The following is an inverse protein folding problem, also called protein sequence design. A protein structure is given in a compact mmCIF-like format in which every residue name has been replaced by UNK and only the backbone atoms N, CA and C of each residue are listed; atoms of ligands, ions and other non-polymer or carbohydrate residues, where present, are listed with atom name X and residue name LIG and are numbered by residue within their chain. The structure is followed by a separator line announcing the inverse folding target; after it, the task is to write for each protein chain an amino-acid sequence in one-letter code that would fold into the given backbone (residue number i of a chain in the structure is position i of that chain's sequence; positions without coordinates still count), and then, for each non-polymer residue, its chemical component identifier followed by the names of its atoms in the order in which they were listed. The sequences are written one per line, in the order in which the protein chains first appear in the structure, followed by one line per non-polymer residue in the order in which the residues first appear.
data_IF_700483771594
#
_entry.id   IF_700483771594
#
_cell.length_a   1.000
_cell.length_b   1.000
_cell.length_c   1.000
_cell.angle_alpha   90.00
_cell.angle_beta   90.00
_cell.angle_gamma   90.00
#
_symmetry.space_group_name_H-M   'P 1'
#
loop_
_entity.id
_entity.type
_entity.pdbx_description
1 polymer ?
#
# COMPACT_ATOMS: atom_id res chain seq x y z
N UNK A 1 -24.47 -18.22 6.81
CA UNK A 1 -22.85 -18.38 7.25
C UNK A 1 -22.17 -17.67 8.11
N UNK A 2 -21.63 -17.62 8.85
CA UNK A 2 -21.17 -16.81 9.99
C UNK A 2 -19.73 -16.48 10.32
N UNK A 3 -18.94 -15.22 9.61
CA UNK A 3 -17.38 -15.05 10.18
C UNK A 3 -17.05 -14.95 11.67
N UNK A 4 -17.31 -16.07 12.09
CA UNK A 4 -16.88 -16.79 13.26
C UNK A 4 -15.23 -17.30 13.52
N UNK A 5 -14.55 -17.08 14.46
CA UNK A 5 -13.34 -17.63 14.57
C UNK A 5 -13.28 -18.68 15.46
N UNK A 6 -12.60 -19.68 14.74
CA UNK A 6 -12.41 -21.01 15.60
C UNK A 6 -10.64 -21.14 15.79
N UNK A 7 -9.74 -20.55 14.68
CA UNK A 7 -8.59 -20.80 15.04
C UNK A 7 -7.64 -19.15 14.30
N UNK A 8 -6.53 -18.27 14.71
CA UNK A 8 -5.81 -17.58 14.17
C UNK A 8 -4.51 -18.61 14.35
N UNK A 9 -3.57 -18.55 13.25
CA UNK A 9 -2.14 -18.73 13.40
C UNK A 9 -1.31 -17.64 13.07
N UNK A 10 -0.29 -17.02 13.42
CA UNK A 10 0.74 -16.15 12.89
C UNK A 10 2.05 -16.65 12.12
N UNK A 11 2.11 -16.11 10.63
CA UNK A 11 3.31 -16.30 10.70
C UNK A 11 4.59 -15.46 10.13
N UNK A 12 5.75 -15.28 11.33
CA UNK A 12 6.88 -14.10 10.74
C UNK A 12 7.16 -14.67 9.66
N UNK A 13 7.97 -14.13 8.24
CA UNK A 13 7.83 -14.46 7.30
C UNK A 13 9.40 -13.14 7.16
N UNK A 14 10.36 -13.95 6.08
CA UNK A 14 11.26 -13.13 5.86
C UNK A 14 11.76 -13.32 4.02
N UNK A 15 11.75 -12.44 3.27
CA UNK A 15 11.49 -12.90 2.20
C UNK A 15 12.91 -12.05 1.46
N UNK A 16 14.33 -12.48 0.78
CA UNK A 16 15.08 -11.70 0.19
C UNK A 16 14.70 -10.88 -1.08
N UNK A 17 15.00 -9.78 -0.91
CA UNK A 17 15.29 -8.47 -2.07
C UNK A 17 15.84 -8.85 -3.20
N UNK A 18 15.96 -9.00 -4.48
CA UNK A 18 16.96 -9.14 -5.51
C UNK A 18 17.67 -7.90 -4.99
N UNK A 19 17.45 -7.15 -4.87
CA UNK A 19 18.46 -5.34 -4.85
C UNK A 19 18.54 -5.40 -3.40
N UNK A 20 19.48 -4.61 -2.99
CA UNK A 20 19.17 -3.57 -2.18
C UNK A 20 17.44 -2.57 -2.20
N UNK A 21 16.39 -2.10 -1.53
CA UNK A 21 16.35 -1.04 -1.75
C UNK A 21 16.15 -0.05 -0.98
N UNK A 22 16.30 1.09 -1.16
CA UNK A 22 16.87 2.43 -0.27
C UNK A 22 15.92 3.46 -0.83
N UNK A 23 15.25 3.84 0.00
CA UNK A 23 14.34 5.31 0.84
C UNK A 23 15.34 6.35 1.13
N UNK A 24 14.42 7.46 1.42
CA UNK A 24 15.36 8.73 2.53
C UNK A 24 15.54 7.81 3.78
N UNK A 25 14.71 7.62 4.38
CA UNK A 25 15.23 6.70 5.67
C UNK A 25 16.25 5.47 5.92
N UNK A 26 16.57 4.85 4.85
CA UNK A 26 17.94 4.21 5.28
C UNK A 26 17.53 2.91 3.45
N UNK A 27 18.00 1.73 4.06
CA UNK A 27 17.85 0.35 2.75
C UNK A 27 17.96 -0.81 3.51
N UNK A 28 16.78 -1.60 3.02
CA UNK A 28 16.52 -2.71 3.62
C UNK A 28 17.03 -3.58 2.01
N UNK A 29 17.64 -5.34 2.49
CA UNK A 29 17.93 -6.33 1.84
C UNK A 29 16.89 -6.96 1.46
N UNK A 30 16.02 -7.45 2.50
CA UNK A 30 15.43 -8.17 3.32
C UNK A 30 14.11 -7.81 3.63
N UNK A 31 12.64 -8.35 2.94
CA UNK A 31 10.89 -8.17 3.88
C UNK A 31 10.98 -9.21 4.46
N UNK A 32 11.13 -8.06 5.45
CA UNK A 32 10.29 -8.87 6.92
C UNK A 32 8.50 -8.89 6.97
N UNK A 33 7.95 -9.55 7.67
CA UNK A 33 6.03 -9.33 7.95
C UNK A 33 5.53 -10.75 8.60
N UNK A 34 4.41 -10.21 8.62
CA UNK A 34 3.22 -10.98 9.60
C UNK A 34 2.22 -11.67 9.00
N UNK A 35 2.60 -13.10 8.55
CA UNK A 35 0.90 -13.15 7.46
C UNK A 35 0.34 -13.47 9.03
N UNK A 36 -0.96 -13.54 8.75
CA UNK A 36 -2.17 -13.90 9.59
C UNK A 36 -2.77 -14.64 8.79
N UNK A 37 -3.14 -16.37 9.21
CA UNK A 37 -4.52 -17.28 9.00
C UNK A 37 -5.42 -17.05 9.64
N UNK A 38 -6.60 -16.83 9.31
CA UNK A 38 -7.85 -16.94 9.91
C UNK A 38 -8.52 -18.63 9.97
N UNK A 39 -9.13 -18.74 10.74
CA UNK A 39 -9.58 -20.45 9.99
C UNK A 39 -11.04 -20.02 10.60
N UNK A 40 -12.25 -20.01 9.90
CA UNK A 40 -13.73 -19.57 10.86
C UNK A 40 -14.45 -21.28 11.18
N UNK A 41 -15.39 -21.40 11.97
CA UNK A 41 -15.86 -22.38 12.49
C UNK A 41 -16.59 -23.15 11.20
N UNK A 42 -16.91 -22.63 10.08
CA UNK A 42 -16.85 -23.77 9.20
C UNK A 42 -15.72 -24.15 8.43
N UNK A 43 -14.87 -23.99 8.94
CA UNK A 43 -13.56 -24.59 8.33
C UNK A 43 -13.21 -23.45 6.94
N UNK A 44 -13.50 -22.63 6.55
CA UNK A 44 -13.00 -21.85 5.45
C UNK A 44 -11.59 -20.93 6.29
N UNK A 45 -10.36 -21.10 5.36
CA UNK A 45 -9.53 -20.19 5.35
C UNK A 45 -9.37 -19.15 5.02
N UNK A 46 -8.88 -17.80 5.43
CA UNK A 46 -8.69 -16.15 5.04
C UNK A 46 -7.35 -16.33 5.68
N UNK A 47 -6.31 -15.61 4.37
CA UNK A 47 -5.45 -14.52 4.73
C UNK A 47 -5.07 -13.41 4.73
N UNK A 48 -4.09 -13.08 5.46
CA UNK A 48 -3.97 -11.81 5.50
C UNK A 48 -2.49 -10.99 5.93
N UNK A 49 -2.46 -9.93 5.71
CA UNK A 49 -0.37 -9.67 6.03
C UNK A 49 -0.71 -8.16 6.61
N UNK A 50 0.41 -8.32 7.95
CA UNK A 50 0.73 -6.94 8.51
C UNK A 50 2.04 -6.59 7.84
N UNK A 51 1.88 -5.84 6.95
CA UNK A 51 3.42 -5.45 5.94
C UNK A 51 4.34 -4.44 6.99
N UNK A 52 4.43 -5.11 7.72
CA UNK A 52 5.94 -4.68 9.08
C UNK A 52 6.91 -4.93 9.16
N UNK A 53 8.49 -4.19 9.12
CA UNK A 53 9.57 -5.04 9.68
C UNK A 53 9.86 -5.46 10.73
N UNK A 54 10.92 -5.78 11.36
CA UNK A 54 11.07 -5.85 12.29
C UNK A 54 11.82 -5.17 13.66
N UNK A 55 12.26 -3.68 13.04
CA UNK A 55 12.65 -2.72 13.11
C UNK A 55 11.84 -1.52 12.58
N UNK A 56 11.48 -0.64 13.46
CA UNK A 56 10.14 0.43 13.21
C UNK A 56 11.23 1.54 12.20
N UNK A 57 11.34 0.88 11.33
CA UNK A 57 12.26 1.78 9.65
C UNK A 57 11.64 2.79 9.35
N UNK A 58 10.15 2.09 8.77
CA UNK A 58 9.09 2.97 7.84
C UNK A 58 7.79 3.13 8.76
N UNK A 59 7.21 2.44 9.24
CA UNK A 59 6.44 2.75 9.93
C UNK A 59 6.75 2.34 11.80
N UNK A 60 5.69 2.41 12.73
CA UNK A 60 6.06 2.65 14.34
C UNK A 60 5.60 1.39 15.08
N UNK A 61 4.90 0.40 13.46
CA UNK A 61 4.21 -1.00 13.81
C UNK A 61 5.84 -2.28 13.81
N UNK A 62 6.09 -2.79 14.35
CA UNK A 62 7.06 -3.89 14.22
C UNK A 62 6.62 -5.30 13.97
N UNK A 63 6.89 -6.51 13.71
CA UNK A 63 6.59 -7.79 13.67
C UNK A 63 6.52 -8.12 15.06
N UNK A 64 7.90 -7.72 16.00
CA UNK A 64 7.27 -8.37 17.24
C UNK A 64 5.95 -7.09 18.00
N UNK A 65 5.58 -5.95 17.77
CA UNK A 65 4.56 -5.32 18.26
C UNK A 65 3.50 -5.64 17.61
N UNK A 66 2.88 -6.28 16.34
CA UNK A 66 1.98 -6.85 15.70
C UNK A 66 1.85 -7.93 16.27
N UNK A 67 2.42 -9.26 16.66
CA UNK A 67 2.39 -10.46 17.48
C UNK A 67 1.78 -10.06 19.05
N UNK A 68 2.71 -9.17 19.35
CA UNK A 68 1.74 -8.91 20.87
C UNK A 68 0.32 -8.66 20.81
N UNK A 69 0.39 -7.49 20.06
CA UNK A 69 -0.95 -6.96 19.64
C UNK A 69 -2.13 -7.82 19.34
N UNK A 70 -2.34 -8.44 18.49
CA UNK A 70 -3.14 -9.68 17.31
C UNK A 70 -3.32 -10.96 18.81
N UNK A 71 -1.83 -11.31 19.36
CA UNK A 71 -2.25 -12.45 20.80
C UNK A 71 -2.85 -11.78 21.75
N UNK A 72 -2.38 -10.44 22.34
CA UNK A 72 -2.64 -10.79 23.54
C UNK A 72 -3.92 -9.35 23.70
N UNK A 73 -4.90 -8.64 22.24
CA UNK A 73 -5.80 -7.74 22.14
C UNK A 73 -6.81 -7.93 21.23
N UNK A 74 -6.40 -8.12 19.97
CA UNK A 74 -7.06 -8.40 18.70
C UNK A 74 -7.91 -9.59 18.68
N UNK A 75 -7.32 -10.70 18.66
CA UNK A 75 -7.72 -12.20 18.65
C UNK A 75 -8.62 -12.41 19.88
N UNK A 76 -8.42 -11.85 20.96
CA UNK A 76 -8.58 -12.46 22.50
C UNK A 76 -10.34 -11.05 21.78
N UNK A 77 -10.92 -10.00 21.33
CA UNK A 77 -11.64 -9.52 21.34
C UNK A 77 -12.80 -9.96 20.48
N UNK A 78 -12.37 -10.70 19.34
CA UNK A 78 -12.92 -11.56 18.44
C UNK A 78 -13.08 -12.80 19.00
N UNK A 79 -12.84 -13.47 19.57
CA UNK A 79 -12.99 -15.02 20.27
C UNK A 79 -14.08 -15.00 20.56
N UNK A 80 -15.32 -15.63 20.11
CA UNK A 80 -16.22 -16.55 20.66
C UNK A 80 -17.76 -15.74 20.19
N UNK A 81 -17.25 -14.40 19.34
CA UNK A 81 -18.05 -13.29 18.43
C UNK A 81 -18.20 -14.20 16.86
N UNK A 82 -19.37 -13.72 16.81
CA UNK A 82 -20.17 -13.87 15.19
C UNK A 82 -20.56 -12.87 14.69
N UNK A 83 -20.20 -12.90 13.25
CA UNK A 83 -20.08 -11.22 12.71
C UNK A 83 -20.73 -11.75 11.28
N UNK A 84 -21.26 -11.09 10.54
CA UNK A 84 -21.95 -10.96 9.19
C UNK A 84 -21.53 -10.42 8.31
N UNK A 85 -20.51 -9.54 8.45
CA UNK A 85 -19.87 -8.91 7.50
C UNK A 85 -18.28 -8.51 7.87
N UNK A 86 -17.17 -8.38 7.33
CA UNK A 86 -15.63 -7.96 7.39
C UNK A 86 -15.83 -6.56 8.60
N UNK A 87 -17.09 -5.44 7.75
CA UNK A 87 -17.07 -4.21 8.35
C UNK A 87 -17.31 -4.23 9.91
N UNK A 88 -18.17 -5.38 10.37
CA UNK A 88 -18.62 -5.33 11.85
C UNK A 88 -17.14 -6.05 12.96
N UNK A 89 -16.31 -6.73 12.16
CA UNK A 89 -14.98 -6.93 12.74
C UNK A 89 -14.33 -5.87 12.77
N UNK A 90 -13.89 -5.15 11.81
CA UNK A 90 -13.08 -3.47 11.80
C UNK A 90 -13.94 -2.90 12.41
N UNK A 91 -14.67 -2.39 12.66
CA UNK A 91 -15.71 -1.32 13.56
C UNK A 91 -15.53 -1.59 15.34
N UNK A 92 -15.47 -3.25 14.99
CA UNK A 92 -14.95 -3.55 16.66
C UNK A 92 -13.63 -3.59 16.77
N UNK A 93 -12.48 -3.79 16.27
CA UNK A 93 -11.29 -3.42 16.08
C UNK A 93 -10.72 -2.10 16.39
N UNK A 94 -11.46 -1.21 16.11
CA UNK A 94 -11.16 0.30 16.55
C UNK A 94 -11.51 0.82 17.96
N UNK A 95 -12.00 -0.18 18.33
CA UNK A 95 -11.91 -0.52 20.25
C UNK A 95 -10.59 -0.04 21.02
N UNK A 96 -9.66 -0.60 19.90
CA UNK A 96 -8.06 -0.40 20.06
C UNK A 96 -7.38 0.77 18.83
N UNK A 97 -6.88 1.86 19.54
CA UNK A 97 -6.35 3.24 19.15
C UNK A 97 -5.24 2.86 18.07
N UNK A 98 -4.99 3.38 16.98
CA UNK A 98 -3.76 2.96 16.06
C UNK A 98 -3.27 1.48 15.68
N UNK A 99 -2.18 1.10 15.35
CA UNK A 99 -1.81 -0.43 15.30
C UNK A 99 -2.48 -0.99 13.89
N UNK A 100 -2.89 0.45 12.54
CA UNK A 100 -3.23 -0.28 11.40
C UNK A 100 -2.82 -1.14 10.77
N UNK A 101 -1.46 -1.37 10.99
CA UNK A 101 -1.30 -2.72 9.92
C UNK A 101 -1.60 -4.15 10.52
N UNK A 102 -1.38 -4.65 11.83
CA UNK A 102 -1.90 -5.72 12.32
C UNK A 102 -3.29 -5.84 12.35
N UNK A 103 -4.06 -4.52 12.36
CA UNK A 103 -5.79 -4.59 11.52
C UNK A 103 -5.97 -5.27 10.63
N UNK A 104 -4.95 -4.09 9.75
CA UNK A 104 -5.10 -4.72 8.37
C UNK A 104 -5.50 -5.93 7.82
N UNK A 105 -4.04 -6.71 8.31
CA UNK A 105 -4.09 -8.05 8.84
C UNK A 105 -5.17 -9.14 9.07
N UNK A 106 -5.93 -8.49 9.64
CA UNK A 106 -7.21 -9.41 10.30
C UNK A 106 -8.40 -8.98 8.88
N UNK A 107 -8.33 -7.73 9.06
CA UNK A 107 -9.53 -7.37 8.21
C UNK A 107 -9.22 -8.05 6.56
N UNK A 108 -8.32 -8.05 5.42
CA UNK A 108 -8.03 -8.96 5.04
C UNK A 108 -8.18 -9.72 4.95
N UNK A 109 -7.71 -10.83 5.44
CA UNK A 109 -8.54 -12.43 6.38
C UNK A 109 -9.78 -12.13 6.42
N UNK A 110 -10.52 -11.20 6.84
CA UNK A 110 -11.96 -11.95 7.16
C UNK A 110 -12.40 -11.30 5.36
N UNK A 111 -12.27 -10.46 5.01
CA UNK A 111 -12.71 -10.18 3.60
C UNK A 111 -12.27 -11.24 3.15
N UNK A 112 -11.18 -12.16 2.95
CA UNK A 112 -10.74 -13.40 2.09
C UNK A 112 -11.77 -14.55 2.23
N UNK A 113 -12.44 -14.66 3.79
CA UNK A 113 -13.24 -15.65 4.18
C UNK A 113 -14.77 -15.20 3.84
N UNK A 114 -15.08 -14.18 3.70
CA UNK A 114 -16.71 -13.45 2.65
C UNK A 114 -16.18 -14.22 1.50
N UNK A 115 -15.59 -13.52 1.00
CA UNK A 115 -15.37 -13.38 -0.94
C UNK A 115 -15.39 -15.04 -0.96
N UNK A 116 -14.92 -16.19 -0.22
CA UNK A 116 -15.36 -17.58 -0.33
C UNK A 116 -16.57 -17.99 0.11
N UNK A 117 -16.72 -17.65 1.28
CA UNK A 117 -18.63 -17.58 1.87
C UNK A 117 -19.47 -17.08 0.63
N UNK A 118 -19.19 -16.26 0.25
CA UNK A 118 -20.17 -15.69 -0.96
C UNK A 118 -19.86 -16.08 -2.73
N UNK A 119 -18.78 -16.91 -2.85
CA UNK A 119 -18.38 -17.50 -3.91
C UNK A 119 -17.83 -16.48 -5.20
N UNK A 120 -17.76 -15.45 -4.56
CA UNK A 120 -17.38 -14.29 -5.05
C UNK A 120 -15.52 -13.84 -4.88
N UNK A 121 -14.86 -13.10 -5.85
CA UNK A 121 -13.76 -12.49 -5.92
C UNK A 121 -14.07 -10.90 -4.95
N UNK A 122 -12.99 -10.98 -3.73
CA UNK A 122 -13.21 -9.64 -3.29
C UNK A 122 -13.44 -8.12 -3.56
N UNK A 123 -12.55 -8.42 -4.89
CA UNK A 123 -12.59 -6.82 -5.48
C UNK A 123 -14.05 -6.98 -5.54
N UNK A 124 -14.60 -7.89 -6.61
CA UNK A 124 -16.15 -7.59 -6.53
C UNK A 124 -17.22 -6.92 -5.91
N UNK A 125 -16.95 -7.49 -4.25
CA UNK A 125 -17.58 -7.67 -3.18
C UNK A 125 -17.20 -6.16 -2.23
N UNK A 126 -16.16 -5.29 -2.94
CA UNK A 126 -15.57 -3.96 -2.37
C UNK A 126 -16.50 -2.96 -3.62
N UNK A 127 -17.58 -3.49 -4.44
CA UNK A 127 -17.92 -2.68 -5.45
C UNK A 127 -16.89 -2.08 -6.38
N UNK A 128 -15.67 -2.86 -7.01
CA UNK A 128 -14.63 -2.71 -7.83
C UNK A 128 -15.00 -2.91 -9.40
N UNK A 129 -14.40 -1.93 -10.34
CA UNK A 129 -14.54 -2.13 -11.57
C UNK A 129 -14.65 -3.30 -12.43
N UNK A 130 -14.25 -4.29 -13.18
CA UNK A 130 -13.60 -5.19 -13.95
C UNK A 130 -13.07 -4.44 -14.68
N UNK A 131 -11.58 -4.00 -14.73
CA UNK A 131 -10.77 -3.56 -15.74
C UNK A 131 -9.20 -4.20 -15.05
N UNK A 132 -8.59 -4.16 -15.73
CA UNK A 132 -7.36 -4.64 -14.96
C UNK A 132 -6.40 -3.51 -14.31
N UNK A 133 -5.84 -3.44 -13.22
CA UNK A 133 -4.83 -2.48 -12.58
C UNK A 133 -3.88 -2.16 -13.27
N UNK A 134 -3.37 -0.36 -13.90
CA UNK A 134 -2.64 0.32 -14.32
C UNK A 134 -2.04 0.12 -13.15
N UNK A 135 -0.60 -0.11 -13.15
CA UNK A 135 0.84 0.47 -12.31
C UNK A 135 2.00 0.87 -12.73
N UNK A 136 2.26 1.39 -12.19
CA UNK A 136 4.13 2.06 -12.18
C UNK A 136 5.26 1.70 -11.48
N UNK A 137 6.16 1.84 -11.64
CA UNK A 137 7.37 1.11 -10.83
C UNK A 137 8.06 2.48 -10.07
N UNK A 138 8.39 2.45 -8.26
CA UNK A 138 9.34 3.45 -8.44
C UNK A 138 10.34 3.21 -8.18
N UNK A 139 10.81 4.34 -8.60
CA UNK A 139 12.46 4.07 -8.55
C UNK A 139 13.16 5.09 -7.51
N UNK A 140 14.08 4.29 -6.43
CA UNK A 140 14.85 4.99 -5.53
C UNK A 140 15.72 5.86 -6.09
N UNK A 141 16.62 6.81 -4.71
CA UNK A 141 17.55 7.37 -5.05
C UNK A 141 18.36 7.36 -5.66
N UNK A 142 18.99 7.60 -6.94
CA UNK A 142 20.36 7.02 -8.06
C UNK A 142 21.85 8.31 -6.97
N UNK A 143 22.92 7.77 -7.41
CA UNK A 143 23.87 8.68 -7.20
C UNK A 143 23.83 9.38 -8.04
N UNK A 144 23.47 9.20 -8.93
CA UNK A 144 23.82 10.67 -10.56
C UNK A 144 22.40 10.57 -11.24
N UNK A 145 22.17 11.62 -11.72
CA UNK A 145 20.83 12.18 -12.69
C UNK A 145 21.44 11.03 -14.11
N UNK A 146 22.57 10.67 -14.95
CA UNK A 146 22.31 9.88 -15.77
C UNK A 146 21.76 8.26 -15.18
N UNK A 147 22.14 7.87 -14.39
CA UNK A 147 22.13 6.65 -13.75
C UNK A 147 20.28 6.36 -13.70
N UNK A 148 19.74 6.98 -12.93
CA UNK A 148 18.42 7.36 -12.56
C UNK A 148 17.21 7.80 -14.20
N UNK A 149 18.44 7.93 -15.24
CA UNK A 149 17.34 8.65 -16.52
C UNK A 149 18.04 6.81 -17.20
N UNK A 150 18.82 6.05 -17.15
CA UNK A 150 18.86 4.83 -17.84
C UNK A 150 18.13 4.04 -17.25
N UNK A 151 17.77 4.00 -15.74
CA UNK A 151 16.65 2.82 -14.94
C UNK A 151 15.15 3.69 -15.83
N UNK A 152 14.96 5.01 -15.80
CA UNK A 152 13.79 5.42 -16.38
C UNK A 152 13.58 4.96 -17.56
N UNK A 153 14.89 4.85 -18.36
CA UNK A 153 14.50 4.05 -19.48
C UNK A 153 14.19 2.72 -20.04
N UNK A 154 14.88 1.75 -18.98
CA UNK A 154 14.67 0.37 -18.51
C UNK A 154 12.87 -0.33 -18.56
N UNK A 155 12.41 0.73 -17.61
CA UNK A 155 11.09 0.34 -16.92
C UNK A 155 10.44 1.15 -18.23
N UNK A 156 10.82 2.18 -19.22
CA UNK A 156 9.83 1.92 -20.74
C UNK A 156 10.18 1.28 -21.14
N UNK A 157 11.05 0.64 -21.68
CA UNK A 157 11.07 -0.53 -22.12
C UNK A 157 10.44 -1.87 -21.89
N UNK A 158 10.27 -1.73 -20.73
CA UNK A 158 9.60 -2.62 -19.61
C UNK A 158 8.04 -2.66 -20.01
N UNK A 159 7.39 -1.93 -20.72
CA UNK A 159 6.38 -1.47 -20.53
C UNK A 159 5.37 -0.28 -19.49
N UNK A 160 6.39 -0.01 -18.94
CA UNK A 160 5.88 1.12 -17.71
C UNK A 160 5.26 2.17 -18.54
N UNK A 161 4.36 2.96 -18.10
CA UNK A 161 3.52 4.51 -18.80
C UNK A 161 3.87 5.77 -17.25
N UNK A 162 3.40 5.01 -16.28
CA UNK A 162 3.89 6.14 -15.34
C UNK A 162 5.49 5.72 -14.09
N UNK A 163 6.22 6.67 -14.30
CA UNK A 163 7.08 6.64 -13.61
C UNK A 163 7.65 7.25 -12.35
N UNK A 164 7.36 6.84 -10.88
CA UNK A 164 7.60 7.34 -9.89
C UNK A 164 9.17 7.39 -9.30
N UNK A 165 9.83 8.82 -9.26
CA UNK A 165 11.43 8.93 -8.98
C UNK A 165 11.17 9.43 -7.65
N UNK A 166 11.51 8.93 -6.67
CA UNK A 166 11.84 9.43 -4.93
C UNK A 166 13.23 10.50 -5.66
N UNK A 167 12.64 11.66 -4.69
CA UNK A 167 13.69 13.17 -4.44
C UNK A 167 13.87 13.24 -3.32
N UNK A 168 15.06 13.87 -2.69
CA UNK A 168 15.55 14.43 -0.93
C UNK A 168 16.11 15.63 -1.31
N UNK A 169 16.52 16.89 -0.40
CA UNK A 169 17.28 17.70 -0.86
C UNK A 169 18.62 17.33 -1.53
N UNK A 170 19.40 18.21 -2.85
CA UNK A 170 20.58 17.49 -3.15
C UNK A 170 20.17 16.50 -3.95
N UNK A 171 19.18 15.91 -4.16
CA UNK A 171 18.80 14.80 -5.22
C UNK A 171 17.11 15.07 -5.68
N UNK A 172 17.31 16.17 -6.24
CA UNK A 172 15.64 16.80 -6.77
C UNK A 172 16.00 17.34 -8.01
N UNK A 173 16.02 18.64 -8.22
CA UNK A 173 15.85 19.43 -9.04
C UNK A 173 16.46 19.12 -10.42
N UNK A 174 17.77 18.55 -10.39
CA UNK A 174 18.56 18.16 -10.66
C UNK A 174 17.95 16.91 -11.60
N UNK A 175 17.41 16.14 -11.09
CA UNK A 175 17.24 14.52 -11.50
C UNK A 175 15.75 14.49 -12.27
N UNK A 176 15.24 15.34 -11.52
CA UNK A 176 13.62 16.07 -12.37
C UNK A 176 13.90 16.15 -13.93
N UNK A 177 15.07 17.57 -14.15
CA UNK A 177 15.20 17.98 -15.27
C UNK A 177 15.88 16.91 -16.44
N UNK A 178 16.48 16.56 -15.48
CA UNK A 178 17.61 15.25 -16.36
C UNK A 178 16.68 14.35 -17.27
N UNK A 179 15.80 13.60 -15.92
CA UNK A 179 14.75 12.53 -16.78
C UNK A 179 13.58 13.56 -17.77
N UNK A 180 13.12 14.21 -17.30
CA UNK A 180 12.03 15.30 -18.27
C UNK A 180 12.66 15.21 -19.52
N UNK A 181 14.28 15.94 -19.24
CA UNK A 181 14.95 16.32 -20.56
C UNK A 181 15.08 14.93 -21.71
N UNK A 182 15.24 13.99 -20.79
CA UNK A 182 15.20 12.85 -21.44
C UNK A 182 14.32 11.93 -22.55
N UNK A 183 13.25 12.35 -21.85
CA UNK A 183 11.25 11.62 -21.77
C UNK A 183 10.48 12.94 -21.59
N UNK A 184 10.41 13.72 -22.70
CA UNK A 184 9.60 14.90 -22.56
C UNK A 184 8.09 14.40 -21.83
N UNK A 185 7.27 13.77 -22.48
CA UNK A 185 6.38 12.78 -23.04
C UNK A 185 5.35 11.97 -21.59
N UNK A 186 6.51 11.80 -20.65
CA UNK A 186 6.51 10.90 -19.98
C UNK A 186 5.44 10.93 -18.84
N UNK A 187 4.68 10.56 -18.43
CA UNK A 187 4.14 10.98 -17.25
C UNK A 187 4.56 10.20 -16.08
N UNK A 188 5.72 11.56 -15.08
CA UNK A 188 6.08 11.42 -14.35
C UNK A 188 5.89 12.04 -12.91
N UNK A 189 6.06 11.18 -11.62
CA UNK A 189 5.60 11.60 -10.72
C UNK A 189 6.45 12.22 -10.16
N UNK A 190 6.80 12.47 -8.75
CA UNK A 190 8.01 12.26 -7.70
C UNK A 190 7.18 12.25 -6.63
N UNK A 191 8.37 11.50 -5.33
CA UNK A 191 8.09 11.32 -4.27
C UNK A 191 8.73 11.53 -3.17
N UNK A 192 8.59 12.03 -2.15
CA UNK A 192 9.86 13.18 -1.69
C UNK A 192 9.86 12.47 0.12
N UNK A 193 8.88 11.22 0.38
CA UNK A 193 9.11 10.35 1.91
C UNK A 193 9.24 11.70 3.04
N UNK A 194 8.38 12.93 2.69
CA UNK A 194 8.73 13.66 4.10
C UNK A 194 10.11 14.28 3.99
N UNK A 195 10.79 14.50 3.10
CA UNK A 195 11.72 14.92 2.84
C UNK A 195 12.41 16.25 3.14
N UNK A 196 10.91 17.11 2.85
CA UNK A 196 11.07 18.54 3.24
C UNK A 196 10.12 19.56 4.34
N UNK A 197 10.63 20.20 4.13
CA UNK A 197 10.10 21.61 5.03
C UNK A 197 9.05 22.49 4.62
N UNK A 198 8.38 23.17 5.16
CA UNK A 198 7.71 24.38 4.84
C UNK A 198 8.46 25.68 4.09
N UNK A 199 9.57 25.91 4.42
CA UNK A 199 10.98 26.70 4.14
C UNK A 199 11.24 26.41 2.78
N UNK A 200 11.37 24.96 2.08
CA UNK A 200 11.92 24.55 1.45
C UNK A 200 10.81 24.92 -0.18
N UNK A 201 9.24 25.43 -0.18
CA UNK A 201 8.66 25.62 -0.81
C UNK A 201 9.05 26.35 -2.27
N UNK A 202 9.91 27.64 -1.95
CA UNK A 202 10.37 28.32 -3.31
C UNK A 202 11.36 27.27 -3.95
N UNK A 203 12.08 26.45 -3.08
CA UNK A 203 12.79 25.50 -4.22
C UNK A 203 11.62 24.33 -5.28
N UNK A 204 10.62 23.59 -4.58
CA UNK A 204 9.71 23.04 -4.52
C UNK A 204 9.25 23.91 -6.08
N UNK A 205 8.66 24.85 -5.75
CA UNK A 205 7.83 25.68 -6.86
C UNK A 205 8.88 25.62 -8.55
N UNK A 206 9.86 25.41 -8.24
CA UNK A 206 10.92 25.37 -9.74
C UNK A 206 10.84 23.95 -10.74
N UNK A 207 10.20 23.12 -9.20
CA UNK A 207 9.53 22.16 -10.46
C UNK A 207 8.42 22.22 -11.22
N UNK A 208 7.37 23.16 -10.62
CA UNK A 208 6.29 23.29 -11.65
C UNK A 208 6.60 23.50 -13.22
N UNK A 209 7.50 23.72 -13.81
CA UNK A 209 7.88 23.81 -15.40
C UNK A 209 8.08 22.20 -15.62
N UNK A 210 8.23 21.32 -14.72
CA UNK A 210 8.58 19.95 -15.21
C UNK A 210 7.41 18.82 -15.56
N UNK A 211 5.81 19.40 -15.48
CA UNK A 211 4.47 19.18 -15.57
C UNK A 211 4.71 18.00 -14.73
N UNK A 212 4.38 17.55 -13.54
CA UNK A 212 4.76 16.67 -12.67
C UNK A 212 3.02 16.09 -12.35
N UNK A 213 3.22 14.77 -12.54
CA UNK A 213 1.61 14.34 -12.03
C UNK A 213 1.83 14.76 -10.77
N UNK A 214 2.09 14.25 -10.05
CA UNK A 214 1.76 15.00 -9.10
C UNK A 214 3.31 14.57 -7.81
N UNK A 215 3.33 16.02 -7.09
CA UNK A 215 4.45 15.69 -5.68
C UNK A 215 3.57 14.85 -4.61
N UNK A 216 4.31 14.01 -4.17
CA UNK A 216 3.76 12.83 -2.85
C UNK A 216 4.67 13.48 -1.92
N UNK A 217 3.77 13.07 -0.79
CA UNK A 217 3.94 13.44 0.43
C UNK A 217 5.39 14.66 0.96
N UNK A 218 5.08 15.59 0.21
CA UNK A 218 6.65 16.50 0.64
C UNK A 218 6.78 16.98 1.79
N UNK A 219 6.01 17.57 3.01
CA UNK A 219 6.29 17.56 3.96
C UNK A 219 5.77 16.70 4.83
N UNK A 220 6.00 16.54 6.24
CA UNK A 220 6.01 15.88 7.67
C UNK A 220 4.47 14.96 7.74
N UNK A 221 5.04 13.78 7.77
CA UNK A 221 3.32 12.89 7.98
C UNK A 221 2.12 13.10 8.85
N UNK A 222 3.14 14.23 10.23
CA UNK A 222 1.48 14.91 10.95
C UNK A 222 1.47 16.19 10.53
N UNK A 223 1.64 16.53 9.34
CA UNK A 223 1.25 18.10 9.11
C UNK A 223 0.21 18.15 7.72
N UNK A 224 -1.01 17.69 8.05
CA UNK A 224 -2.11 18.49 6.99
C UNK A 224 -2.04 19.96 6.67
N UNK A 225 -2.16 20.61 7.71
CA UNK A 225 -1.76 22.36 7.54
C UNK A 225 -1.24 23.07 6.69
N UNK A 226 0.96 22.86 6.67
CA UNK A 226 1.29 23.54 6.17
C UNK A 226 1.41 22.70 4.38
N UNK A 227 0.73 21.68 4.38
CA UNK A 227 0.65 20.99 2.61
C UNK A 227 -0.53 21.86 2.13
N UNK A 228 -1.45 22.19 2.61
CA UNK A 228 -2.43 23.31 2.44
C UNK A 228 -1.74 24.94 2.16
N UNK A 229 -0.60 24.96 2.89
CA UNK A 229 0.00 26.24 2.32
C UNK A 229 1.25 26.31 1.54
N UNK A 230 1.53 25.05 1.38
CA UNK A 230 2.77 24.43 0.09
C UNK A 230 1.90 24.17 -1.00
N UNK A 231 0.38 24.33 -1.10
CA UNK A 231 -0.25 24.00 -2.41
C UNK A 231 -0.61 25.28 -2.75
N UNK A 232 -0.68 26.64 -2.38
CA UNK A 232 -0.92 27.61 -2.58
C UNK A 232 0.08 28.31 -3.49
N UNK A 233 1.63 27.68 -2.96
CA UNK A 233 2.63 28.27 -3.89
C UNK A 233 3.57 27.99 -4.52
N UNK A 234 2.45 26.61 -5.16
CA UNK A 234 3.03 25.75 -6.55
C UNK A 234 1.85 25.15 -7.31
N UNK A 235 2.28 24.88 -8.14
CA UNK A 235 0.74 24.64 -9.23
C UNK A 235 1.52 23.04 -9.49
N UNK A 236 1.94 22.74 -9.18
CA UNK A 236 2.52 21.06 -9.55
C UNK A 236 0.94 20.14 -8.14
N UNK A 237 0.41 19.80 -8.57
CA UNK A 237 -0.31 18.87 -7.92
C UNK A 237 0.29 18.11 -6.65
N UNK A 238 -0.24 18.53 -5.42
CA UNK A 238 0.12 17.71 -4.13
C UNK A 238 -0.90 16.15 -3.95
N UNK A 239 -0.06 15.54 -3.36
CA UNK A 239 -0.54 14.24 -3.01
C UNK A 239 -0.23 13.71 -1.18
N UNK A 240 -0.98 13.55 -0.36
CA UNK A 240 -0.77 13.05 0.84
C UNK A 240 -0.79 11.18 0.43
N UNK A 241 0.24 10.96 1.62
CA UNK A 241 0.64 9.44 1.30
C UNK A 241 0.26 9.30 2.72
N UNK A 242 1.93 9.49 3.21
CA UNK A 242 2.15 8.73 4.79
C UNK A 242 1.30 9.70 5.91
N UNK A 243 0.91 10.79 5.31
CA UNK A 243 0.07 11.90 6.21
C UNK A 243 -1.57 11.04 6.21
N UNK A 244 -2.03 10.25 5.77
CA UNK A 244 -3.65 9.64 5.72
C UNK A 244 -2.86 8.44 6.34
N UNK A 245 -3.89 8.49 7.83
CA UNK A 245 -4.21 7.06 8.48
C UNK A 245 -5.36 7.05 8.93
N UNK A 246 -6.22 7.95 9.16
CA UNK A 246 -7.47 7.58 9.14
C UNK A 246 -8.54 8.17 8.21
N UNK A 247 -9.96 8.12 8.17
CA UNK A 247 -10.74 8.66 7.85
C UNK A 247 -10.43 10.19 8.13
N UNK A 248 -10.36 10.00 9.42
CA UNK A 248 -10.84 11.74 9.65
C UNK A 248 -9.37 12.76 9.29
N UNK A 249 -8.16 11.74 8.73
CA UNK A 249 -6.98 12.37 8.44
C UNK A 249 -7.06 13.01 6.78
N UNK A 250 -8.25 12.02 6.14
CA UNK A 250 -8.75 12.61 4.81
C UNK A 250 -10.06 13.62 4.50
N UNK A 251 -10.72 13.65 5.74
CA UNK A 251 -11.96 14.90 6.02
C UNK A 251 -10.89 15.94 6.26
N UNK A 252 -10.02 15.94 7.06
CA UNK A 252 -9.10 17.09 7.37
C UNK A 252 -8.69 17.86 6.64
N UNK A 253 -7.58 16.89 5.53
CA UNK A 253 -7.15 17.37 3.90
C UNK A 253 -7.91 17.93 3.10
N UNK A 254 -9.39 17.26 3.16
CA UNK A 254 -10.18 17.59 1.87
C UNK A 254 -10.83 19.26 2.93
N UNK A 255 -11.06 19.18 3.73
CA UNK A 255 -11.57 20.33 4.51
C UNK A 255 -10.63 21.92 4.45
N UNK A 256 -9.34 21.07 4.76
CA UNK A 256 -8.31 22.64 4.73
C UNK A 256 -7.88 23.10 3.16
N UNK A 257 -8.43 21.35 2.35
CA UNK A 257 -7.83 21.62 0.84
C UNK A 257 -6.18 21.42 0.58
N UNK A 258 -5.84 20.48 1.67
CA UNK A 258 -4.15 20.15 1.70
C UNK A 258 -3.95 19.38 0.71
N UNK A 259 -4.73 18.84 -0.54
CA UNK A 259 -3.85 18.11 -1.30
C UNK A 259 -4.46 17.94 -2.54
N UNK A 260 -4.62 17.67 -3.92
CA UNK A 260 -5.22 17.31 -5.19
C UNK A 260 -5.87 15.86 -4.87
N UNK A 261 -4.93 15.22 -4.47
CA UNK A 261 -4.76 13.36 -4.56
C UNK A 261 -4.32 12.94 -3.14
N UNK A 262 -5.20 11.59 -3.35
CA UNK A 262 -5.16 11.21 -1.99
C UNK A 262 -4.40 9.89 -1.89
N UNK A 263 -3.11 9.08 -1.49
CA UNK A 263 -3.02 7.80 -2.16
C UNK A 263 -3.38 6.97 -0.50
N UNK A 264 -3.98 5.95 -1.05
CA UNK A 264 -4.77 5.19 0.19
C UNK A 264 -3.66 3.88 -0.02
N UNK A 265 -3.38 3.68 1.04
CA UNK A 265 -2.13 2.27 1.58
C UNK A 265 -3.11 1.59 2.19
N UNK A 266 -3.34 0.65 2.04
CA UNK A 266 -4.37 -0.55 2.52
C UNK A 266 -4.10 -0.95 3.83
N UNK A 267 -2.75 -1.49 4.04
CA UNK A 267 -2.09 -1.42 5.22
C UNK A 267 -2.21 0.09 6.36
N UNK A 268 -2.01 0.77 5.94
CA UNK A 268 -1.65 1.70 6.72
C UNK A 268 -3.15 2.45 7.32
N UNK A 269 -4.01 2.26 6.48
CA UNK A 269 -5.72 2.77 7.15
C UNK A 269 -6.55 1.40 7.88
N UNK A 270 -5.71 0.70 7.72
CA UNK A 270 -6.59 -0.27 8.49
C UNK A 270 -7.06 -1.44 7.94
N UNK A 271 -6.90 -1.75 6.69
CA UNK A 271 -7.44 -2.44 5.91
C UNK A 271 -8.27 -2.30 4.81
N UNK A 272 -8.81 -3.26 4.08
CA UNK A 272 -9.99 -3.18 2.75
C UNK A 272 -11.19 -2.24 3.08
N UNK A 273 -11.91 -2.43 3.97
CA UNK A 273 -12.95 -1.33 4.88
C UNK A 273 -12.85 0.11 4.74
N UNK A 274 -11.47 0.24 5.82
CA UNK A 274 -11.13 1.27 6.19
C UNK A 274 -11.03 2.15 4.86
N UNK A 275 -9.99 1.32 3.64
CA UNK A 275 -9.48 2.16 2.15
C UNK A 275 -10.90 1.93 1.28
N UNK A 276 -11.58 1.09 1.24
CA UNK A 276 -13.03 1.57 0.56
C UNK A 276 -14.08 2.71 1.10
N UNK A 277 -13.89 3.07 2.86
CA UNK A 277 -14.50 4.23 3.38
C UNK A 277 -13.84 5.33 2.52
N UNK A 278 -12.28 5.40 2.98
CA UNK A 278 -12.42 6.33 2.35
C UNK A 278 -12.08 6.79 1.26
N UNK A 279 -11.69 6.23 0.28
CA UNK A 279 -12.32 6.02 -1.10
C UNK A 279 -13.06 6.45 -1.32
N UNK A 280 -14.46 6.05 -1.06
CA UNK A 280 -16.22 6.37 -0.66
C UNK A 280 -15.64 7.96 -0.69
N UNK A 281 -15.13 8.43 0.48
CA UNK A 281 -15.18 9.47 1.05
C UNK A 281 -14.80 10.32 -0.60
N UNK A 282 -13.51 10.35 -0.95
CA UNK A 282 -12.68 11.08 -1.59
C UNK A 282 -13.69 11.35 -2.53
N UNK A 283 -14.48 10.09 -3.32
CA UNK A 283 -15.45 10.27 -4.30
C UNK A 283 -16.38 11.21 -4.08
N UNK A 284 -16.91 11.18 -3.08
CA UNK A 284 -18.37 11.76 -3.21
C UNK A 284 -18.13 13.63 -3.00
N UNK A 285 -16.51 13.71 -2.54
CA UNK A 285 -16.01 15.35 -2.24
C UNK A 285 -15.05 15.64 -3.75
N UNK A 286 -15.00 14.62 -4.91
CA UNK A 286 -14.38 14.85 -6.35
C UNK A 286 -13.25 14.86 -5.86
N UNK A 287 -12.12 14.46 -5.08
CA UNK A 287 -10.98 13.81 -4.54
C UNK A 287 -10.56 12.65 -4.80
N UNK A 288 -9.48 13.05 -6.45
CA UNK A 288 -9.13 11.37 -6.83
C UNK A 288 -8.27 11.08 -5.57
N UNK A 289 -8.21 9.65 -5.52
CA UNK A 289 -7.15 8.56 -5.30
C UNK A 289 -6.35 7.56 -5.86
N UNK A 290 -5.74 6.63 -5.20
CA UNK A 290 -4.93 5.73 -6.20
C UNK A 290 -4.61 5.12 -4.96
N UNK A 291 -3.99 3.62 -5.14
CA UNK A 291 -3.69 2.90 -4.28
C UNK A 291 -2.12 2.84 -4.50
N UNK A 292 -1.28 3.08 -3.07
CA UNK A 292 -0.14 3.03 -3.01
C UNK A 292 0.40 1.85 -2.60
N UNK A 293 1.53 1.45 -2.50
CA UNK A 293 1.94 0.02 -1.57
C UNK A 293 3.44 0.52 -0.82
N UNK A 294 3.47 -0.70 -0.30
CA UNK A 294 4.70 -1.09 0.60
C UNK A 294 4.54 -2.77 0.38
N UNK A 295 6.31 -2.18 0.01
CA UNK A 295 6.65 -3.93 0.16
C UNK A 295 6.26 -5.09 0.90
N UNK A 296 5.61 -6.20 0.05
CA UNK A 296 4.72 -6.94 1.04
C UNK A 296 4.97 -8.26 0.44
N UNK A 297 4.75 -9.78 0.82
CA UNK A 297 4.12 -10.72 0.12
C UNK A 297 3.09 -10.34 -1.04
N UNK A 298 2.70 -11.51 -1.91
CA UNK A 298 1.92 -11.27 -2.56
C UNK A 298 0.09 -11.11 -1.77
N UNK A 299 0.51 -11.83 -0.65
CA UNK A 299 -0.93 -11.76 -0.04
C UNK A 299 -1.20 -10.05 0.59
N UNK A 300 -0.44 -9.68 0.80
CA UNK A 300 -0.79 -8.26 0.97
C UNK A 300 -1.01 -7.26 -0.30
N UNK A 301 -0.19 -7.49 -1.38
CA UNK A 301 -0.49 -7.49 -3.17
C UNK A 301 -1.87 -7.55 -3.46
N UNK A 302 -2.60 -8.88 -2.81
CA UNK A 302 -3.86 -9.13 -3.42
C UNK A 302 -4.97 -7.95 -2.56
N UNK A 303 -4.94 -7.61 -1.48
CA UNK A 303 -5.40 -6.85 -1.16
C UNK A 303 -5.26 -5.38 -1.81
N UNK A 304 -4.04 -4.79 -2.12
CA UNK A 304 -4.23 -3.48 -2.52
C UNK A 304 -4.76 -3.64 -3.82
N UNK A 305 -4.40 -4.52 -4.69
CA UNK A 305 -5.22 -4.95 -6.55
C UNK A 305 -6.79 -5.05 -6.22
N UNK A 306 -7.24 -5.37 -5.19
CA UNK A 306 -8.74 -5.39 -4.98
C UNK A 306 -9.13 -4.04 -4.88
N UNK A 307 -8.30 -3.35 -3.73
CA UNK A 307 -8.41 -2.08 -3.71
C UNK A 307 -8.41 -0.82 -4.62
N UNK A 308 -7.39 -1.31 -5.52
CA UNK A 308 -6.98 -0.82 -6.97
C UNK A 308 -8.40 -1.06 -7.70
N UNK A 309 -9.24 -1.61 -7.78
CA UNK A 309 -10.00 -1.74 -8.65
C UNK A 309 -11.38 -0.52 -8.56
N UNK A 310 -11.50 -0.41 -7.57
CA UNK A 310 -12.55 0.98 -7.17
C UNK A 310 -12.41 2.12 -8.17
N UNK A 311 -14.13 2.57 -7.88
CA UNK A 311 -14.30 3.76 -9.69
C UNK A 311 -13.00 4.86 -9.40
N UNK A 312 -12.84 5.22 -8.14
CA UNK A 312 -12.00 6.27 -7.97
C UNK A 312 -11.03 6.26 -7.98
N UNK A 313 -10.01 5.05 -8.05
CA UNK A 313 -8.58 5.19 -8.18
C UNK A 313 -8.49 4.81 -9.59
N UNK A 314 -8.74 6.44 -10.07
CA UNK A 314 -8.85 6.52 -11.75
C UNK A 314 -7.04 6.88 -11.85
N UNK A 315 -5.74 6.58 -11.28
CA UNK A 315 -4.93 6.75 -11.25
C UNK A 315 -3.91 5.08 -11.30
N UNK A 316 -2.81 5.49 -12.19
CA UNK A 316 -1.92 4.08 -11.70
C UNK A 316 -1.36 4.15 -10.42
N UNK A 317 -1.64 2.50 -9.99
CA UNK A 317 -0.96 2.12 -8.85
C UNK A 317 0.33 2.17 -8.43
N UNK A 318 0.82 2.23 -7.46
CA UNK A 318 2.41 1.65 -7.26
C UNK A 318 2.15 0.10 -7.72
N UNK A 319 3.07 -0.51 -8.67
CA UNK A 319 3.93 -1.50 -8.77
C UNK A 319 4.57 -2.58 -8.06
N UNK A 320 4.12 -3.08 -6.67
CA UNK A 320 5.18 -4.14 -5.77
C UNK A 320 4.32 -5.39 -6.01
N UNK A 321 4.61 -5.88 -7.53
CA UNK A 321 4.72 -7.10 -8.31
C UNK A 321 5.55 -8.14 -7.00
N UNK A 322 5.60 -8.67 -6.40
CA UNK A 322 6.30 -9.38 -5.96
C UNK A 322 7.96 -9.85 -6.50
N UNK A 323 7.64 -10.20 -7.87
CA UNK A 323 8.89 -10.81 -8.74
C UNK A 323 9.47 -9.75 -9.61
N UNK A 324 9.30 -8.90 -9.12
CA UNK A 324 10.20 -7.56 -8.88
C UNK A 324 11.20 -7.02 -8.32
N UNK A 325 10.47 -6.60 -6.91
CA UNK A 325 11.59 -6.98 -5.55
C UNK A 325 12.12 -8.02 -4.96
N UNK A 326 11.22 -9.31 -4.95
CA UNK A 326 11.65 -10.14 -3.94
C UNK A 326 11.72 -11.72 -4.78
N UNK A 327 13.08 -12.22 -4.16
CA UNK A 327 13.38 -13.40 -4.82
C UNK A 327 12.75 -14.53 -5.49
N UNK A 328 11.42 -14.38 -4.38
CA UNK A 328 10.22 -15.46 -4.34
C UNK A 328 9.17 -15.02 -3.57
N UNK A 329 7.80 -15.97 -3.46
CA UNK A 329 6.55 -15.31 -2.96
C UNK A 329 6.34 -16.40 -1.92
N UNK A 330 5.30 -16.18 -1.04
CA UNK A 330 4.36 -17.14 -0.60
C UNK A 330 2.94 -17.78 -1.20
N UNK A 331 3.25 -17.35 -2.62
CA UNK A 331 1.96 -17.51 -3.26
C UNK A 331 2.10 -18.86 -4.17
N UNK A 332 1.26 -19.87 -4.29
CA UNK A 332 1.52 -20.65 -5.27
C UNK A 332 1.53 -20.16 -7.08
N UNK A 333 0.66 -19.30 -6.84
CA UNK A 333 1.23 -18.55 -8.82
C UNK A 333 1.01 -17.00 -8.12
N UNK A 334 1.94 -16.29 -8.20
CA UNK A 334 1.90 -14.92 -7.65
C UNK A 334 1.63 -14.14 -8.99
N UNK A 335 0.32 -13.16 -9.33
CA UNK A 335 0.33 -12.03 -9.80
C UNK A 335 1.27 -11.68 -10.65
N UNK A 336 0.87 -11.39 -11.86
CA UNK A 336 1.62 -11.60 -13.32
C UNK A 336 1.39 -10.07 -13.58
N UNK A 337 2.70 -9.74 -14.37
CA UNK A 337 2.47 -8.13 -15.33
C UNK A 337 1.79 -8.35 -16.81
N UNK A 338 1.20 -7.83 -17.26
CA UNK A 338 1.01 -7.84 -18.89
C UNK A 338 1.03 -6.59 -19.16
N UNK A 339 2.48 -6.18 -19.34
CA UNK A 339 2.72 -4.46 -20.39
C UNK A 339 2.97 -3.76 -18.48
N UNK A 340 2.02 -2.76 -18.16
CA UNK A 340 1.84 -2.24 -16.70
C UNK A 340 0.33 -2.45 -16.60
N UNK A 341 -0.13 -3.75 -16.84
CA UNK A 341 -1.23 -4.09 -15.87
C UNK A 341 -1.46 -5.57 -15.23
N UNK A 342 -1.57 -5.19 -14.10
CA UNK A 342 -2.44 -6.81 -13.59
C UNK A 342 -3.99 -7.10 -13.64
N UNK A 343 -4.20 -8.04 -14.10
CA UNK A 343 -5.56 -9.01 -14.26
C UNK A 343 -5.74 -9.28 -13.14
N UNK A 344 -6.96 -9.23 -12.36
CA UNK A 344 -7.43 -10.07 -10.80
C UNK A 344 -7.94 -11.57 -11.43
N UNK A 345 -7.66 -12.16 -10.91
CA UNK A 345 -8.74 -13.46 -10.89
C UNK A 345 -9.78 -13.40 -10.47
N UNK A 346 -10.73 -14.11 -11.43
CA UNK A 346 -12.56 -14.31 -10.84
C UNK A 346 -13.01 -15.35 -9.60
N UNK A 347 -11.33 -15.71 -9.19
CA UNK A 347 -11.45 -16.65 -7.94
C UNK A 347 -11.59 -16.32 -6.81
N UNK A 348 -12.70 -16.97 -5.96
CA UNK A 348 -13.38 -16.31 -4.64
C UNK A 348 -12.63 -15.98 -3.52
N UNK A 349 -12.53 -15.23 -2.79
CA UNK A 349 -11.88 -14.38 -1.95
C UNK A 349 -10.79 -13.47 -2.39
N UNK A 350 -10.13 -13.53 -1.79
CA UNK A 350 -8.42 -12.44 -2.38
C UNK A 350 -8.04 -13.37 -3.70
N UNK A 351 -8.39 -14.57 -4.09
CA UNK A 351 -8.26 -14.88 -5.57
C UNK A 351 -6.59 -15.33 -5.28
N UNK A 352 -5.76 -15.90 -4.01
CA UNK A 352 -4.93 -16.45 -4.30
C UNK A 352 -4.94 -17.91 -3.43
N UNK A 353 -3.62 -18.91 -3.70
CA UNK A 353 -3.57 -19.75 -2.92
C UNK A 353 -1.99 -19.88 -2.35
N UNK A 354 -1.96 -20.10 -0.89
CA UNK A 354 -0.64 -19.93 -0.03
C UNK A 354 0.08 -21.57 -0.80
N UNK A 355 1.43 -21.39 -1.14
CA UNK A 355 2.03 -22.87 -1.39
C UNK A 355 2.93 -23.03 0.08
N UNK A 356 2.37 -24.54 0.57
CA UNK A 356 2.88 -24.77 1.72
C UNK A 356 4.43 -25.04 1.96
N UNK A 357 4.97 -25.24 0.93
CA UNK A 357 6.20 -25.40 1.14
C UNK A 357 7.02 -23.59 0.86
N UNK A 358 6.99 -23.09 0.19
CA UNK A 358 7.35 -21.90 0.22
C UNK A 358 7.00 -21.29 1.34
N UNK A 359 5.62 -20.70 2.03
CA UNK A 359 5.25 -20.93 3.56
C UNK A 359 6.34 -21.13 4.04
N UNK A 360 6.48 -22.38 4.40
CA UNK A 360 7.19 -23.45 5.38
C UNK A 360 9.34 -22.55 4.87
N UNK A 361 9.34 -22.62 3.88
CA UNK A 361 10.70 -21.76 3.89
C UNK A 361 10.74 -20.59 4.26
N UNK A 362 10.01 -19.85 4.07
CA UNK A 362 10.23 -18.18 4.60
C UNK A 362 9.76 -18.11 5.81
N UNK A 363 8.52 -18.77 6.25
CA UNK A 363 7.75 -18.42 7.61
C UNK A 363 7.81 -19.89 8.42
N UNK A 364 9.00 -19.96 8.59
CA UNK A 364 9.46 -21.75 9.79
C UNK A 364 8.57 -21.50 10.62
N UNK A 365 8.30 -20.75 11.84
CA UNK A 365 7.86 -20.52 13.08
C UNK A 365 6.38 -20.09 12.22
N UNK A 366 5.45 -20.70 13.25
CA UNK A 366 4.24 -20.32 13.27
C UNK A 366 3.84 -20.30 14.66
N UNK A 367 2.47 -18.92 15.08
CA UNK A 367 2.16 -19.04 16.98
C UNK A 367 0.46 -19.11 16.13
N UNK A 368 0.73 -20.30 17.52
CA UNK A 368 -1.41 -20.36 17.22
C UNK A 368 -1.69 -19.75 18.21
N UNK A 369 -3.20 -19.05 18.35
CA UNK A 369 -3.65 -18.28 19.04
C UNK A 369 -5.06 -19.29 19.25
#
# INVERSE_FOLDING_TARGET
MTLAIRSVTLYPYTIPLKMPFRISAGEIREKDGLLVKVENVDGLIGWGEASVDKVPFYAHETVGSAIDLLKNSLVPLLTGKTFSHPDEVTDLLEHFRGNNFAKAALDAAFWDIYGKQQSQPVWRLLGGVDRPVEVGPSLGIKKEPGILVEAVGAKLAEGFRRIKIKVSPGFDTAYIRAVREAYPEITLMVDANNAYKISDAPEIAKWDPYKLLMLEQPLDERDIYFHSVLKKQITTPVCLDESIHTMHDAQCCAHMNSADIINIKVCRVGGLTHAKRIHDFCQAQGLPNWIGSRVGSGVSEAARLAAATLPNCTLPSDCVITRMYMTDDVLADPFELNGCHVTLPEKPGLGFDIDPEKLTRYAPEKIKL
#
